data_IF_230073893037
#
_entry.id   IF_230073893037
#
_cell.length_a   1.000
_cell.length_b   1.000
_cell.length_c   1.000
_cell.angle_alpha   90.00
_cell.angle_beta   90.00
_cell.angle_gamma   90.00
#
_symmetry.space_group_name_H-M   'P 1'
#
loop_
_entity.id
_entity.type
_entity.pdbx_description
1 polymer ?
#
# COMPACT_ATOMS: atom_id res chain seq x y z
N UNK A 1 26.27 -67.92 33.70
CA UNK A 1 25.20 -67.90 32.87
C UNK A 1 25.04 -66.47 33.55
N UNK A 2 24.58 -65.52 32.35
CA UNK A 2 23.39 -64.90 31.12
C UNK A 2 23.05 -63.72 32.03
N UNK A 3 23.31 -62.31 31.76
CA UNK A 3 22.57 -61.61 30.68
C UNK A 3 21.13 -60.88 31.62
N UNK A 4 21.20 -59.20 31.67
CA UNK A 4 21.62 -58.79 30.92
C UNK A 4 21.25 -57.36 30.88
N UNK A 5 22.35 -56.43 30.63
CA UNK A 5 21.68 -54.73 31.06
C UNK A 5 20.57 -54.47 29.06
N UNK A 6 19.66 -53.42 30.35
CA UNK A 6 18.77 -52.45 29.15
C UNK A 6 19.28 -51.08 29.88
N UNK A 7 19.44 -50.47 28.52
CA UNK A 7 19.80 -49.13 28.30
C UNK A 7 18.15 -48.40 28.35
N UNK A 8 18.02 -47.74 29.12
CA UNK A 8 16.96 -46.43 28.96
C UNK A 8 17.93 -45.15 28.64
N UNK A 9 17.62 -45.40 26.97
CA UNK A 9 17.89 -44.30 25.83
C UNK A 9 17.03 -43.31 26.03
N UNK A 10 17.41 -41.84 26.03
CA UNK A 10 16.98 -41.00 25.27
C UNK A 10 15.05 -40.35 25.30
N UNK A 11 15.58 -39.46 26.44
CA UNK A 11 14.71 -37.94 26.42
C UNK A 11 15.41 -37.11 26.02
N UNK A 12 15.75 -37.03 24.55
CA UNK A 12 16.35 -35.90 23.67
C UNK A 12 15.19 -34.68 24.21
N UNK A 13 15.31 -34.07 25.01
CA UNK A 13 14.15 -32.84 24.56
C UNK A 13 14.72 -32.30 23.47
N UNK A 14 13.83 -32.27 22.43
CA UNK A 14 13.93 -30.73 21.19
C UNK A 14 13.62 -29.91 22.13
N UNK A 15 14.77 -29.27 22.39
CA UNK A 15 14.60 -27.64 22.85
C UNK A 15 14.56 -27.09 21.63
N UNK A 16 13.65 -27.25 20.94
CA UNK A 16 13.35 -25.99 19.27
C UNK A 16 13.66 -24.90 20.41
N UNK A 17 15.10 -23.68 20.23
CA UNK A 17 15.20 -23.02 20.67
C UNK A 17 14.51 -22.34 19.35
N UNK A 18 13.47 -21.83 19.92
CA UNK A 18 12.63 -20.68 18.76
C UNK A 18 13.48 -19.37 19.48
N UNK A 19 14.11 -19.12 18.15
CA UNK A 19 15.11 -18.01 17.85
C UNK A 19 14.21 -16.61 17.93
N UNK A 20 13.65 -16.21 19.01
CA UNK A 20 13.11 -15.06 19.28
C UNK A 20 14.03 -13.78 18.99
N UNK A 21 13.80 -13.69 17.53
CA UNK A 21 14.23 -12.14 17.31
C UNK A 21 13.18 -11.55 18.14
N UNK A 22 14.18 -10.37 18.94
CA UNK A 22 13.58 -9.70 20.31
C UNK A 22 12.15 -8.82 18.92
N UNK A 23 11.09 -8.44 19.67
CA UNK A 23 10.04 -7.84 19.12
C UNK A 23 11.17 -6.43 18.43
N UNK A 24 12.24 -5.75 18.27
CA UNK A 24 12.32 -4.59 17.85
C UNK A 24 13.15 -4.89 16.52
N UNK A 25 12.96 -6.30 15.58
CA UNK A 25 13.37 -6.53 14.40
C UNK A 25 11.96 -7.25 13.68
N UNK A 26 10.67 -6.72 13.88
CA UNK A 26 9.67 -6.56 12.99
C UNK A 26 8.99 -5.47 12.86
N UNK A 27 8.41 -5.60 11.99
CA UNK A 27 7.60 -4.45 11.74
C UNK A 27 6.12 -4.60 12.87
N UNK A 28 5.73 -3.56 12.92
CA UNK A 28 5.23 -3.50 14.28
C UNK A 28 3.31 -3.52 13.16
N UNK A 29 2.16 -3.83 14.20
CA UNK A 29 0.82 -3.34 13.40
C UNK A 29 0.72 -2.79 12.96
N UNK A 30 0.93 -1.24 14.00
CA UNK A 30 0.84 0.38 13.54
C UNK A 30 2.00 0.51 12.37
N UNK A 31 2.86 -0.01 12.04
CA UNK A 31 3.58 0.18 10.89
C UNK A 31 3.04 -0.21 9.85
N UNK A 32 2.80 -1.44 9.88
CA UNK A 32 2.03 -1.96 8.84
C UNK A 32 0.76 -1.45 8.30
N UNK A 33 -0.02 -1.05 9.26
CA UNK A 33 -0.92 -0.46 8.63
C UNK A 33 -0.88 0.62 8.11
N UNK A 34 0.20 1.31 8.69
CA UNK A 34 0.63 3.03 8.03
C UNK A 34 1.17 2.79 6.52
N UNK A 35 1.74 1.98 6.67
CA UNK A 35 2.43 1.51 5.22
C UNK A 35 1.56 1.71 4.32
N UNK A 36 0.27 0.70 4.85
CA UNK A 36 -0.62 0.10 3.72
C UNK A 36 -1.86 2.03 3.13
N UNK A 37 -2.10 2.81 4.48
CA UNK A 37 -2.52 3.70 4.26
C UNK A 37 -1.82 4.39 3.66
N UNK A 38 -0.46 4.86 4.10
CA UNK A 38 0.00 5.85 2.90
C UNK A 38 0.00 5.40 1.64
N UNK A 39 0.13 4.33 1.14
CA UNK A 39 0.12 3.60 -0.62
C UNK A 39 -0.86 4.33 -1.02
N UNK A 40 -2.17 3.76 0.00
CA UNK A 40 -3.38 4.36 -0.81
C UNK A 40 -3.50 5.62 -1.06
N UNK A 41 -3.25 6.19 0.38
CA UNK A 41 -3.13 7.86 0.15
C UNK A 41 -2.52 8.56 -1.07
N UNK A 42 -1.51 7.80 -1.22
CA UNK A 42 -0.76 8.25 -2.44
C UNK A 42 -1.24 8.19 -3.37
N UNK A 43 -1.54 6.67 -3.95
CA UNK A 43 -2.24 6.31 -5.17
C UNK A 43 -3.51 7.18 -5.09
N UNK A 44 -4.48 7.57 -4.08
CA UNK A 44 -5.97 8.43 -4.49
C UNK A 44 -5.18 9.47 -4.64
N UNK A 45 -4.45 10.32 -4.54
CA UNK A 45 -3.85 11.63 -5.37
C UNK A 45 -2.84 12.00 -6.13
N UNK A 46 -2.55 10.98 -6.82
CA UNK A 46 -1.69 11.10 -8.28
C UNK A 46 -2.40 12.13 -9.50
N UNK A 47 -1.31 12.54 -9.64
CA UNK A 47 -1.83 13.53 -10.74
C UNK A 47 -0.56 13.31 -11.97
N UNK A 48 -1.19 12.94 -13.65
CA UNK A 48 -2.91 12.91 -14.10
C UNK A 48 -3.42 12.05 -12.95
N UNK A 49 -4.77 12.26 -12.73
CA UNK A 49 -5.87 10.97 -12.20
C UNK A 49 -5.46 9.91 -12.70
N UNK A 50 -6.04 8.52 -12.00
CA UNK A 50 -6.19 7.50 -12.67
C UNK A 50 -7.25 6.93 -12.93
N UNK A 51 -8.00 5.89 -13.97
CA UNK A 51 -8.95 5.60 -14.47
C UNK A 51 -9.01 4.40 -13.75
N UNK A 52 -8.56 3.63 -13.29
CA UNK A 52 -8.17 2.39 -12.89
C UNK A 52 -7.50 2.02 -11.16
N UNK A 53 -7.16 2.70 -10.95
CA UNK A 53 -6.15 2.85 -9.52
C UNK A 53 -7.05 1.62 -8.46
N UNK A 54 -5.93 0.04 -8.20
CA UNK A 54 -6.23 -0.32 -7.48
C UNK A 54 -5.60 0.11 -5.74
N UNK A 55 -6.66 -0.28 -4.84
CA UNK A 55 -6.61 -0.21 -3.42
C UNK A 55 -5.69 -1.61 -3.25
N UNK A 56 -4.74 -1.15 -2.72
CA UNK A 56 -3.19 -2.10 -2.45
C UNK A 56 -3.70 -2.70 -0.96
N UNK A 57 -3.90 -4.24 -0.42
CA UNK A 57 -3.75 -4.78 0.61
C UNK A 57 -2.27 -5.20 1.26
N UNK A 58 -1.99 -5.53 2.22
CA UNK A 58 -1.09 -6.52 2.97
C UNK A 58 -1.59 -7.83 2.49
N UNK A 59 -0.01 -8.82 2.12
CA UNK A 59 0.02 -10.00 1.74
C UNK A 59 0.97 -10.51 2.46
N UNK A 60 0.88 -11.12 3.67
CA UNK A 60 1.50 -11.93 4.38
C UNK A 60 2.85 -13.07 3.47
N UNK A 61 2.15 -12.93 2.45
CA UNK A 61 3.59 -13.73 1.61
C UNK A 61 4.20 -13.02 0.88
N UNK A 62 4.16 -11.89 0.81
CA UNK A 62 4.77 -10.93 -0.01
C UNK A 62 5.82 -10.58 0.76
N UNK A 63 5.48 -10.21 2.37
CA UNK A 63 5.95 -9.71 3.72
C UNK A 63 7.04 -11.23 3.90
N UNK A 64 6.91 -12.36 3.88
CA UNK A 64 7.42 -13.03 4.19
C UNK A 64 9.36 -13.53 3.16
N UNK A 65 8.38 -12.80 2.13
CA UNK A 65 10.02 -13.15 1.00
C UNK A 65 10.30 -11.96 1.12
N UNK A 66 9.88 -10.71 1.70
CA UNK A 66 10.80 -9.36 2.09
C UNK A 66 11.32 -9.44 3.58
N UNK A 67 11.19 -10.25 4.45
CA UNK A 67 11.91 -10.58 5.39
C UNK A 67 13.03 -11.78 5.26
N UNK A 68 12.68 -11.97 4.64
CA UNK A 68 14.06 -13.26 4.05
C UNK A 68 14.52 -13.20 3.21
N UNK A 69 14.36 -11.87 2.44
CA UNK A 69 15.71 -10.83 1.76
C UNK A 69 16.17 -10.03 2.43
N UNK A 70 15.30 -8.78 3.45
CA UNK A 70 16.16 -8.01 4.63
C UNK A 70 17.40 -8.70 4.94
N UNK A 71 17.45 -9.46 5.97
CA UNK A 71 18.24 -10.33 6.44
C UNK A 71 19.08 -10.32 5.93
N UNK A 72 20.33 -10.70 4.34
CA UNK A 72 20.80 -10.76 4.13
C UNK A 72 22.00 -9.37 4.05
N UNK A 73 21.52 -8.13 4.03
CA UNK A 73 21.64 -7.04 4.42
C UNK A 73 22.54 -6.62 2.93
N UNK A 74 21.98 -6.67 1.97
CA UNK A 74 22.86 -6.38 0.50
C UNK A 74 21.62 -5.85 0.05
N UNK A 75 22.40 -4.25 -0.54
CA UNK A 75 21.77 -3.31 -1.35
C UNK A 75 21.70 -3.45 -2.67
N UNK A 76 20.90 -4.62 -3.10
CA UNK A 76 20.50 -4.38 -4.19
C UNK A 76 19.39 -5.14 -4.03
N UNK A 77 18.74 -5.33 -5.69
CA UNK A 77 17.21 -6.04 -5.90
C UNK A 77 17.61 -7.78 -5.36
N UNK A 78 16.22 -8.55 -5.12
CA UNK A 78 15.79 -9.37 -5.09
C UNK A 78 16.26 -10.25 -6.45
N UNK A 79 17.26 -10.82 -6.68
CA UNK A 79 17.01 -11.49 -8.11
C UNK A 79 15.93 -12.61 -8.39
N UNK A 80 15.43 -13.35 -7.47
CA UNK A 80 14.10 -14.11 -7.59
C UNK A 80 13.04 -13.40 -8.05
N UNK A 81 12.90 -12.26 -7.91
CA UNK A 81 11.26 -11.62 -8.09
C UNK A 81 10.78 -11.71 -9.22
N UNK A 82 11.51 -11.38 -10.54
CA UNK A 82 10.90 -11.60 -12.04
C UNK A 82 10.40 -13.11 -12.17
N UNK A 83 11.03 -14.31 -11.37
CA UNK A 83 10.43 -15.76 -11.86
C UNK A 83 9.01 -15.61 -11.17
N UNK A 84 8.91 -14.94 -10.14
CA UNK A 84 7.62 -14.70 -9.13
C UNK A 84 6.25 -13.54 -9.36
N UNK A 85 6.73 -12.88 -10.66
CA UNK A 85 6.24 -11.82 -10.87
C UNK A 85 5.63 -10.87 -9.82
N UNK A 86 6.57 -10.06 -9.15
CA UNK A 86 6.90 -9.29 -7.84
C UNK A 86 7.78 -8.14 -8.43
N UNK A 87 7.25 -7.15 -7.64
CA UNK A 87 8.11 -5.98 -7.54
C UNK A 87 8.55 -5.54 -6.39
N UNK A 88 9.87 -4.91 -5.98
CA UNK A 88 10.44 -4.27 -5.29
C UNK A 88 10.85 -3.01 -4.96
N UNK A 89 10.30 -2.55 -3.31
CA UNK A 89 10.78 -0.93 -3.33
C UNK A 89 11.87 -1.24 -2.04
N UNK A 90 12.98 -0.53 -2.58
CA UNK A 90 14.40 -0.89 -1.15
C UNK A 90 13.96 0.12 -0.27
N UNK A 91 14.77 0.74 1.33
CA UNK A 91 14.86 1.56 1.85
C UNK A 91 15.71 1.99 2.58
N UNK A 92 16.63 2.73 2.68
CA UNK A 92 18.05 2.64 3.76
C UNK A 92 17.72 4.27 4.53
N UNK A 93 17.79 3.60 6.12
CA UNK A 93 17.96 5.14 6.91
C UNK A 93 18.81 4.68 7.76
N UNK A 94 19.32 5.71 8.47
CA UNK A 94 20.37 5.87 9.91
C UNK A 94 19.68 5.97 10.62
N UNK A 95 19.41 5.27 12.05
CA UNK A 95 18.24 4.59 13.03
C UNK A 95 17.45 4.17 13.09
N UNK A 96 16.15 4.35 13.81
CA UNK A 96 15.12 4.21 13.63
C UNK A 96 14.54 4.07 12.39
N UNK A 97 13.26 2.59 12.62
CA UNK A 97 12.08 2.81 10.99
C UNK A 97 11.08 3.61 11.47
N UNK A 98 10.98 4.49 10.68
CA UNK A 98 9.81 6.00 10.36
C UNK A 98 9.20 5.62 8.73
N UNK A 99 7.98 4.78 8.72
CA UNK A 99 7.01 4.38 7.50
C UNK A 99 6.73 6.07 7.43
N UNK A 100 6.90 6.92 7.39
CA UNK A 100 5.99 8.27 6.75
C UNK A 100 7.67 8.64 5.91
N UNK A 101 8.76 8.43 6.71
CA UNK A 101 9.69 8.92 5.79
C UNK A 101 9.80 8.13 4.46
N UNK A 102 9.83 6.40 4.98
CA UNK A 102 10.17 5.89 3.93
C UNK A 102 9.46 6.33 2.65
N UNK A 103 8.12 5.84 3.20
CA UNK A 103 7.21 6.31 1.91
C UNK A 103 6.79 7.43 1.40
N UNK A 104 6.69 8.44 1.82
CA UNK A 104 7.34 10.02 1.05
C UNK A 104 8.31 9.91 0.41
N UNK A 105 9.91 9.49 0.94
CA UNK A 105 10.41 9.82 0.29
C UNK A 105 10.68 8.88 -1.03
N UNK A 106 9.92 7.68 -1.53
CA UNK A 106 9.48 6.90 -2.47
C UNK A 106 8.76 7.74 -3.27
N UNK A 107 7.91 8.13 -3.11
CA UNK A 107 6.36 8.84 -3.40
C UNK A 107 6.83 10.67 -4.25
N UNK A 108 7.96 11.23 -3.61
CA UNK A 108 8.74 12.09 -4.16
C UNK A 108 9.37 12.24 -5.28
N UNK A 109 9.65 10.99 -5.89
CA UNK A 109 10.58 10.56 -6.94
C UNK A 109 9.36 11.02 -8.63
N UNK A 110 7.90 11.13 -7.90
CA UNK A 110 7.07 12.07 -9.09
C UNK A 110 7.67 13.47 -9.46
N UNK A 111 8.14 13.88 -8.45
CA UNK A 111 8.62 15.31 -8.93
C UNK A 111 9.53 15.38 -10.46
N UNK A 112 10.47 14.19 -10.10
CA UNK A 112 11.79 13.79 -11.47
C UNK A 112 10.83 13.18 -12.28
N UNK A 113 9.80 12.44 -12.32
CA UNK A 113 8.79 11.69 -13.26
C UNK A 113 7.71 12.41 -14.30
N UNK A 114 8.09 12.78 -15.13
CA UNK A 114 7.30 13.02 -17.00
C UNK A 114 6.31 11.90 -17.28
N UNK A 115 4.94 12.02 -16.53
CA UNK A 115 3.87 10.87 -17.15
C UNK A 115 3.66 11.08 -18.36
N UNK A 116 3.61 12.23 -18.95
CA UNK A 116 3.11 12.21 -20.81
C UNK A 116 4.26 11.59 -21.26
N UNK A 117 5.52 11.58 -21.26
CA UNK A 117 6.60 11.28 -21.74
C UNK A 117 7.17 9.60 -21.43
N UNK A 118 6.66 9.44 -19.87
CA UNK A 118 6.43 8.26 -19.33
C UNK A 118 8.31 8.11 -19.06
N UNK A 119 8.87 8.95 -18.80
CA UNK A 119 10.32 9.16 -18.44
C UNK A 119 10.63 10.17 -16.95
N UNK A 120 11.80 9.32 -16.82
CA UNK A 120 12.56 9.83 -15.32
C UNK A 120 13.44 10.85 -15.90
N UNK A 121 13.54 11.84 -15.12
CA UNK A 121 14.99 13.17 -15.57
C UNK A 121 16.05 12.78 -15.53
N UNK A 122 16.75 13.11 -16.42
CA UNK A 122 18.35 12.30 -15.96
C UNK A 122 19.02 12.70 -15.30
N UNK A 123 19.52 10.90 -14.63
CA UNK A 123 20.49 10.90 -12.82
C UNK A 123 19.35 11.19 -11.89
N UNK A 124 18.10 11.05 -12.09
CA UNK A 124 17.22 10.81 -10.92
C UNK A 124 16.47 9.48 -10.82
N UNK A 125 15.74 8.96 -10.20
CA UNK A 125 15.23 7.51 -9.88
C UNK A 125 13.74 8.55 -9.40
N UNK A 126 13.13 6.92 -10.68
CA UNK A 126 11.71 7.47 -10.51
C UNK A 126 11.10 6.27 -10.11
N UNK A 127 11.73 5.13 -10.33
CA UNK A 127 11.14 3.85 -10.18
C UNK A 127 10.26 2.96 -8.60
N UNK A 128 10.64 3.79 -7.44
CA UNK A 128 10.00 3.55 -6.36
C UNK A 128 8.58 4.37 -6.20
N UNK A 129 8.64 5.66 -7.16
CA UNK A 129 7.05 5.91 -7.38
C UNK A 129 6.28 5.44 -7.88
N UNK A 130 6.98 5.24 -9.51
CA UNK A 130 6.00 4.20 -10.37
C UNK A 130 5.59 3.13 -10.23
N UNK A 131 6.31 2.16 -9.08
CA UNK A 131 6.15 0.94 -8.53
C UNK A 131 4.89 1.33 -7.09
N UNK A 132 4.86 2.57 -6.80
CA UNK A 132 3.67 2.68 -5.32
C UNK A 132 2.23 3.19 -6.23
N UNK A 133 2.83 3.73 -7.20
CA UNK A 133 1.24 3.95 -8.19
C UNK A 133 1.19 3.03 -8.93
N UNK A 134 1.58 1.80 -9.18
CA UNK A 134 1.62 1.24 -10.45
C UNK A 134 0.35 0.63 -10.24
N UNK A 135 -1.01 0.84 -11.14
CA UNK A 135 -2.93 0.68 -11.31
C UNK A 135 -2.96 -1.07 -11.13
N UNK A 136 -2.25 -1.41 -11.58
CA UNK A 136 -2.31 -3.03 -11.20
C UNK A 136 -1.85 -4.27 -10.00
N UNK A 137 -0.82 -3.26 -9.55
CA UNK A 137 -0.10 -3.79 -8.24
C UNK A 137 -1.23 -3.15 -6.86
N UNK A 138 -1.79 -4.42 -6.37
CA UNK A 138 -2.96 -4.41 -5.48
C UNK A 138 -2.25 -5.37 -4.17
N UNK A 139 -1.30 -6.11 -4.14
CA UNK A 139 -0.86 -6.98 -2.90
C UNK A 139 0.64 -5.83 -2.30
N UNK A 140 0.77 -5.56 -1.35
CA UNK A 140 1.92 -5.58 -0.86
C UNK A 140 2.66 -6.45 0.39
N UNK A 141 3.59 -6.30 1.17
CA UNK A 141 4.30 -6.99 2.22
C UNK A 141 5.43 -6.59 2.10
N UNK A 142 5.62 -5.58 3.48
CA UNK A 142 7.05 -5.53 3.89
C UNK A 142 7.86 -6.03 4.73
N UNK A 143 9.16 -5.73 5.14
CA UNK A 143 9.96 -6.24 6.05
C UNK A 143 11.06 -5.24 6.73
N UNK A 144 11.30 -4.87 8.15
CA UNK A 144 12.42 -4.03 8.27
C UNK A 144 13.44 -4.77 8.69
N UNK A 145 14.93 -4.76 8.44
CA UNK A 145 15.78 -5.15 9.26
C UNK A 145 16.94 -4.32 9.50
N UNK A 146 17.42 -4.25 11.07
CA UNK A 146 18.74 -3.90 11.03
C UNK A 146 20.23 -4.41 10.79
N UNK A 147 20.71 -3.54 10.18
CA UNK A 147 22.24 -3.96 9.26
C UNK A 147 22.99 -3.36 10.14
N UNK A 148 24.21 -4.21 10.92
CA UNK A 148 25.44 -3.85 11.38
C UNK A 148 26.21 -3.55 10.20
N UNK A 149 26.34 -4.28 9.08
CA UNK A 149 27.14 -3.95 7.83
C UNK A 149 26.38 -4.02 6.63
N UNK A 150 26.44 -3.44 5.53
CA UNK A 150 25.46 -3.54 4.48
C UNK A 150 26.12 -3.71 3.64
N UNK A 151 26.09 -4.88 2.54
CA UNK A 151 26.89 -4.99 1.17
C UNK A 151 26.27 -4.01 0.16
N UNK A 152 27.37 -3.43 -0.59
CA UNK A 152 26.81 -2.15 -1.24
C UNK A 152 26.97 -1.01 -0.85
N UNK A 153 26.76 -0.54 0.24
CA UNK A 153 27.11 0.91 1.07
C UNK A 153 27.99 0.48 1.85
N UNK A 154 28.88 1.88 2.32
CA UNK A 154 29.48 1.66 3.51
C UNK A 154 29.25 2.27 4.69
N UNK A 155 28.20 2.56 5.16
CA UNK A 155 27.69 3.19 5.86
C UNK A 155 27.55 1.83 7.01
N UNK A 156 27.75 2.16 8.29
CA UNK A 156 27.38 0.75 9.14
C UNK A 156 25.65 1.08 10.04
N UNK A 157 25.24 0.17 10.66
CA UNK A 157 24.16 0.33 11.59
C UNK A 157 23.14 0.91 11.09
N UNK A 158 22.56 0.59 9.63
CA UNK A 158 21.50 0.94 8.94
C UNK A 158 19.96 0.04 9.20
N UNK A 159 18.90 0.98 8.80
CA UNK A 159 17.66 0.00 8.79
C UNK A 159 17.26 -0.19 6.96
N UNK A 160 16.92 -1.44 7.15
CA UNK A 160 16.76 -1.87 5.92
C UNK A 160 15.60 -1.85 5.53
N UNK A 161 14.24 -1.12 4.83
CA UNK A 161 13.14 -1.99 4.34
C UNK A 161 13.04 -2.31 3.17
N UNK A 162 12.59 -3.12 3.12
CA UNK A 162 12.03 -4.22 1.62
C UNK A 162 10.75 -3.80 1.78
N UNK A 163 9.97 -3.84 0.59
CA UNK A 163 8.38 -4.00 0.02
C UNK A 163 8.65 -4.99 -0.75
N UNK A 164 7.71 -5.79 -1.23
CA UNK A 164 7.27 -6.30 -2.11
C UNK A 164 5.76 -6.29 -2.77
N UNK A 165 5.84 -6.48 -3.99
CA UNK A 165 4.58 -5.73 -4.46
C UNK A 165 3.99 -7.28 -5.87
N UNK A 166 2.62 -7.43 -5.75
CA UNK A 166 1.95 -8.13 -6.64
C UNK A 166 0.63 -7.52 -7.02
N UNK A 167 0.65 -7.76 -8.57
CA UNK A 167 1.88 -8.09 -9.47
C UNK A 167 2.83 -7.52 -9.80
N UNK A 168 3.87 -7.48 -10.55
CA UNK A 168 4.95 -6.42 -10.33
C UNK A 168 4.56 -5.29 -11.13
N UNK A 169 5.17 -4.48 -10.65
CA UNK A 169 4.89 -3.15 -12.14
C UNK A 169 5.98 -2.83 -12.63
N UNK A 170 6.83 -1.73 -13.21
CA UNK A 170 7.59 -0.97 -13.81
C UNK A 170 7.92 -1.49 -14.98
N UNK A 171 6.84 -2.59 -15.94
CA UNK A 171 6.96 -2.85 -17.22
C UNK A 171 7.48 -1.46 -17.67
N UNK A 172 8.66 -2.35 -18.71
CA UNK A 172 9.56 -1.50 -19.80
C UNK A 172 8.32 -0.91 -20.77
N UNK A 173 8.23 0.61 -21.09
CA UNK A 173 7.35 1.46 -21.94
C UNK A 173 6.21 1.57 -21.57
N UNK A 174 5.79 0.82 -20.44
CA UNK A 174 4.09 1.34 -19.43
C UNK A 174 4.51 2.52 -18.76
N UNK A 175 3.14 3.15 -18.92
CA UNK A 175 3.08 4.15 -17.75
C UNK A 175 2.65 3.08 -16.39
N UNK A 176 2.38 3.74 -15.29
CA UNK A 176 1.82 3.32 -13.71
C UNK A 176 0.45 3.16 -14.45
N UNK A 177 -0.17 3.79 -14.73
CA UNK A 177 -1.35 3.79 -14.52
C UNK A 177 -1.81 4.36 -16.10
N UNK A 178 -3.12 4.45 -16.74
CA UNK A 178 -3.48 4.81 -17.70
C UNK A 178 -4.90 6.15 -17.09
N UNK A 179 -4.19 7.31 -18.13
CA UNK A 179 -4.96 8.88 -17.37
C UNK A 179 -6.42 9.06 -17.30
N UNK A 180 -7.63 9.53 -16.33
CA UNK A 180 -8.34 9.86 -16.75
C UNK A 180 -9.44 10.15 -15.65
N UNK A 181 -10.89 10.33 -15.95
CA UNK A 181 -11.77 10.37 -14.50
C UNK A 181 -11.68 9.00 -13.72
N UNK A 182 -11.26 9.59 -12.17
CA UNK A 182 -11.50 8.56 -11.31
C UNK A 182 -12.08 7.90 -11.49
N UNK A 183 -12.04 5.98 -11.20
CA UNK A 183 -12.02 5.12 -11.35
C UNK A 183 -13.13 4.68 -12.69
N UNK A 184 -13.81 5.19 -13.50
CA UNK A 184 -14.37 5.02 -14.58
C UNK A 184 -13.84 4.26 -15.62
N UNK A 185 -12.56 3.35 -15.18
CA UNK A 185 -12.21 2.17 -16.07
C UNK A 185 -12.07 1.08 -14.78
N UNK A 186 -12.48 1.05 -13.57
CA UNK A 186 -12.28 -0.10 -12.28
C UNK A 186 -12.80 -1.44 -12.81
N UNK A 187 -11.89 -2.28 -12.76
CA UNK A 187 -12.36 -4.02 -13.00
C UNK A 187 -14.01 -4.83 -12.73
N UNK A 188 -14.21 -5.18 -13.66
CA UNK A 188 -15.74 -5.36 -13.01
C UNK A 188 -15.85 -5.89 -11.66
N UNK A 189 -14.73 -6.62 -10.99
CA UNK A 189 -14.80 -7.55 -9.62
C UNK A 189 -14.68 -6.43 -8.82
N UNK A 190 -14.13 -4.97 -8.95
CA UNK A 190 -13.95 -3.81 -7.99
C UNK A 190 -14.83 -2.54 -8.58
N UNK A 191 -15.83 -3.30 -8.48
CA UNK A 191 -17.09 -1.46 -9.07
C UNK A 191 -17.11 -0.37 -8.52
N UNK A 192 -16.52 -0.56 -7.13
CA UNK A 192 -17.04 0.82 -6.32
C UNK A 192 -15.67 1.87 -6.25
N UNK A 193 -15.77 3.00 -6.39
CA UNK A 193 -14.87 4.29 -6.18
C UNK A 193 -14.76 4.36 -4.64
N UNK A 194 -14.06 4.12 -3.98
CA UNK A 194 -13.49 4.74 -2.79
C UNK A 194 -12.00 5.62 -2.68
N UNK A 195 -12.21 6.60 -2.40
CA UNK A 195 -11.01 7.59 -1.85
C UNK A 195 -10.18 7.93 -3.38
N UNK A 196 -11.00 7.82 -4.77
CA UNK A 196 -10.07 7.36 -5.55
C UNK A 196 -9.75 6.15 -6.50
N UNK A 197 -9.76 4.87 -5.89
CA UNK A 197 -9.42 3.96 -5.99
C UNK A 197 -10.41 2.76 -6.23
N UNK A 198 -10.35 1.53 -7.07
CA UNK A 198 -11.38 0.62 -7.25
C UNK A 198 -11.01 -0.35 -6.18
N UNK A 199 -12.34 -0.54 -5.44
CA UNK A 199 -12.32 -1.43 -3.82
C UNK A 199 -13.63 -2.29 -4.67
N UNK A 200 -13.46 -3.50 -4.04
CA UNK A 200 -15.18 -4.27 -4.34
C UNK A 200 -16.22 -3.72 -2.95
N UNK A 201 -17.24 -4.67 -3.81
CA UNK A 201 -18.10 -4.05 -2.79
C UNK A 201 -18.41 -4.28 -1.80
N UNK A 202 -18.70 -3.54 -0.93
CA UNK A 202 -18.46 -3.97 0.84
C UNK A 202 -19.07 -5.26 0.82
N UNK A 203 -18.61 -6.49 1.50
CA UNK A 203 -19.00 -7.44 1.56
C UNK A 203 -20.66 -7.44 2.00
N UNK A 204 -21.52 -7.68 1.57
CA UNK A 204 -22.96 -8.18 2.41
C UNK A 204 -22.94 -8.68 3.80
N UNK A 205 -23.08 -7.82 4.74
CA UNK A 205 -22.82 -8.87 6.20
C UNK A 205 -23.55 -10.00 6.00
N UNK A 206 -22.42 -10.97 6.21
CA UNK A 206 -22.12 -12.43 6.25
C UNK A 206 -23.07 -12.67 7.54
N UNK A 207 -24.49 -13.12 7.19
CA UNK A 207 -25.68 -13.46 8.54
C UNK A 207 -24.84 -14.33 9.19
N UNK A 208 -23.63 -14.30 10.25
CA UNK A 208 -23.13 -15.86 11.17
C UNK A 208 -24.77 -16.37 11.76
N UNK A 209 -25.00 -17.43 11.44
CA UNK A 209 -25.89 -18.37 11.53
C UNK A 209 -26.65 -18.07 12.99
N UNK A 210 -28.04 -17.42 13.34
CA UNK A 210 -28.40 -17.12 14.52
C UNK A 210 -28.46 -18.89 15.05
N UNK A 211 -27.73 -19.06 16.49
CA UNK A 211 -27.75 -19.79 17.52
C UNK A 211 -28.47 -19.54 18.03
N UNK A 212 -29.87 -20.27 17.30
CA UNK A 212 -31.49 -20.30 17.96
C UNK A 212 -31.66 -21.01 19.11
N UNK A 213 -31.41 -20.36 20.64
CA UNK A 213 -31.18 -21.38 21.74
C UNK A 213 -33.06 -21.37 21.75
N UNK A 214 -33.77 -23.09 21.28
CA UNK A 214 -34.39 -23.54 21.89
C UNK A 214 -35.42 -22.96 23.00
N UNK A 215 -35.85 -22.46 23.05
CA UNK A 215 -37.09 -22.12 23.83
C UNK A 215 -38.15 -23.05 24.00
N UNK A 216 -38.33 -23.84 24.94
CA UNK A 216 -39.86 -25.05 24.65
C UNK A 216 -41.05 -23.93 25.27
N UNK A 217 -42.03 -23.38 24.45
CA UNK A 217 -43.13 -23.58 24.75
C UNK A 217 -44.40 -23.41 24.05
N UNK A 218 -45.20 -24.08 24.63
CA UNK A 218 -46.58 -24.94 24.55
C UNK A 218 -47.40 -23.59 23.56
N UNK A 219 -47.64 -23.95 22.30
CA UNK A 219 -49.49 -24.15 21.83
C UNK A 219 -51.09 -23.17 22.08
N UNK A 220 -51.83 -23.43 20.93
CA UNK A 220 -52.08 -23.55 19.89
C UNK A 220 -53.31 -22.84 19.29
N UNK A 221 -53.87 -22.91 18.18
CA UNK A 221 -53.87 -22.33 17.07
C UNK A 221 -54.43 -21.33 16.49
N UNK A 222 -54.26 -21.20 15.40
CA UNK A 222 -55.11 -20.07 14.14
C UNK A 222 -55.21 -20.70 12.55
N UNK A 223 -56.47 -20.96 12.12
CA UNK A 223 -56.78 -21.42 10.62
C UNK A 223 -56.82 -20.34 9.68
N UNK A 224 -56.43 -21.01 8.62
CA UNK A 224 -57.12 -20.17 7.35
C UNK A 224 -56.01 -19.84 6.25
N UNK A 225 -56.10 -20.78 5.51
CA UNK A 225 -55.83 -21.19 3.81
C UNK A 225 -55.61 -20.07 3.22
N UNK A 226 -54.89 -20.27 2.08
CA UNK A 226 -54.56 -19.76 0.34
C UNK A 226 -54.58 -19.01 -0.07
N UNK A 227 -53.98 -18.19 -1.05
CA UNK A 227 -54.33 -17.96 -2.61
C UNK A 227 -52.88 -16.88 -3.00
N UNK A 228 -52.85 -17.08 -4.03
CA UNK A 228 -52.24 -18.11 -5.48
C UNK A 228 -51.41 -17.27 -6.31
N UNK A 229 -50.35 -17.71 -6.85
CA UNK A 229 -49.83 -17.71 -8.06
C UNK A 229 -50.26 -17.52 -9.34
N UNK A 230 -50.17 -16.29 -9.85
CA UNK A 230 -50.54 -16.16 -11.14
C UNK A 230 -49.63 -15.72 -11.88
N UNK A 231 -48.82 -16.36 -12.80
CA UNK A 231 -48.36 -16.48 -13.84
C UNK A 231 -49.00 -16.15 -15.04
N UNK A 232 -48.42 -15.11 -15.47
CA UNK A 232 -48.89 -15.08 -17.03
C UNK A 232 -47.73 -14.42 -18.02
N UNK A 233 -47.51 -15.77 -18.65
CA UNK A 233 -46.21 -16.18 -19.97
C UNK A 233 -47.13 -15.51 -21.39
N UNK A 234 -46.48 -14.30 -22.53
CA UNK A 234 -46.80 -14.50 -23.49
C UNK A 234 -45.58 -13.72 -24.23
N UNK A 235 -44.51 -14.40 -24.85
CA UNK A 235 -44.36 -15.35 -26.17
C UNK A 235 -45.04 -14.22 -27.52
N UNK A 236 -43.77 -13.95 -28.05
CA UNK A 236 -43.45 -14.25 -29.39
C UNK A 236 -43.51 -13.12 -30.42
N UNK A 237 -43.14 -12.45 -31.23
CA UNK A 237 -42.14 -13.44 -32.23
C UNK A 237 -41.42 -12.03 -33.17
N UNK A 238 -40.21 -12.27 -33.41
CA UNK A 238 -38.97 -12.65 -34.59
C UNK A 238 -39.38 -11.47 -35.78
N UNK A 239 -37.91 -10.96 -35.91
CA UNK A 239 -36.96 -10.86 -37.41
C UNK A 239 -36.51 -9.98 -37.52
N UNK A 240 -35.03 -10.35 -38.20
CA UNK A 240 -34.53 -10.68 -39.55
C UNK A 240 -34.57 -8.63 -40.00
N UNK A 241 -33.39 -8.30 -40.62
CA UNK A 241 -31.99 -9.20 -41.26
C UNK A 241 -31.51 -7.79 -41.61
N UNK A 242 -30.19 -8.05 -41.99
CA UNK A 242 -28.63 -7.38 -43.17
C UNK A 242 -29.31 -5.76 -43.34
N UNK A 243 -27.69 -5.40 -43.60
CA UNK A 243 -26.18 -5.15 -44.19
C UNK A 243 -25.57 -3.67 -44.64
N UNK A 244 -24.20 -4.19 -44.85
CA UNK A 244 -23.95 -3.32 -45.90
C UNK A 244 -22.81 -1.98 -45.04
N UNK A 245 -21.55 -1.86 -45.05
CA UNK A 245 -20.33 -1.20 -44.98
C UNK A 245 -19.83 -1.55 -46.80
N UNK A 246 -18.77 -0.48 -47.13
CA UNK A 246 -18.21 0.23 -47.46
C UNK A 246 -18.60 1.82 -48.15
N UNK A 247 -16.89 2.15 -48.45
CA UNK A 247 -15.67 2.20 -48.14
C UNK A 247 -15.35 4.07 -48.27
N UNK A 248 -14.13 4.19 -47.06
CA UNK A 248 -13.39 5.45 -47.47
C UNK A 248 -12.33 5.81 -48.70
N UNK A 249 -11.65 6.94 -49.09
CA UNK A 249 -10.90 7.16 -50.13
C UNK A 249 -9.89 7.48 -49.28
N UNK A 250 -8.10 7.20 -49.86
CA UNK A 250 -6.77 7.34 -49.30
C UNK A 250 -6.14 8.54 -49.81
N UNK A 251 -5.10 8.70 -48.61
CA UNK A 251 -3.31 9.20 -48.37
C UNK A 251 -3.39 10.27 -49.11
N UNK A 252 -2.21 11.53 -48.73
CA UNK A 252 -1.11 11.88 -49.33
C UNK A 252 -0.23 12.55 -48.06
N UNK A 253 1.04 12.43 -48.45
CA UNK A 253 1.87 13.17 -47.16
C UNK A 253 3.08 13.67 -48.37
N UNK A 254 3.15 14.80 -47.80
CA UNK A 254 4.51 15.59 -48.28
C UNK A 254 5.20 15.28 -47.35
N UNK A 255 6.73 15.16 -48.47
CA UNK A 255 8.18 15.30 -48.06
C UNK A 255 8.56 16.75 -48.32
N UNK A 256 9.41 17.16 -46.74
CA UNK A 256 10.21 18.29 -47.40
C UNK A 256 11.71 17.85 -46.58
N UNK A 257 12.59 17.92 -47.94
CA UNK A 257 13.57 17.67 -47.69
C UNK A 257 14.53 19.10 -47.56
N UNK A 258 15.21 19.32 -46.64
CA UNK A 258 16.27 19.97 -46.44
C UNK A 258 16.50 22.25 -46.34
N UNK A 259 16.55 22.16 -45.37
CA UNK A 259 17.23 23.66 -45.38
C UNK A 259 18.34 23.75 -44.39
N UNK A 260 19.14 24.53 -44.43
CA UNK A 260 20.61 25.03 -44.34
C UNK A 260 21.39 24.88 -42.86
N UNK A 261 22.25 24.52 -41.91
CA UNK A 261 23.03 24.78 -41.03
C UNK A 261 23.64 25.82 -41.00
N UNK A 262 23.01 26.57 -39.56
CA UNK A 262 23.85 28.02 -39.31
C UNK A 262 25.58 27.78 -38.95
N UNK A 263 26.11 28.80 -39.49
CA UNK A 263 27.44 29.52 -38.98
C UNK A 263 28.13 29.05 -37.65
N UNK A 264 28.84 28.41 -37.15
CA UNK A 264 29.53 28.73 -35.47
C UNK A 264 30.08 29.78 -35.38
N UNK A 265 29.48 30.79 -35.02
CA UNK A 265 29.77 32.25 -34.73
C UNK A 265 28.59 32.77 -33.72
N UNK A 266 27.12 32.31 -33.57
CA UNK A 266 26.04 32.65 -32.90
C UNK A 266 26.32 31.33 -31.98
N UNK A 267 26.68 30.54 -31.56
CA UNK A 267 26.60 29.52 -30.60
C UNK A 267 26.53 29.73 -29.40
N UNK A 268 27.58 30.41 -29.44
CA UNK A 268 28.48 30.97 -27.48
C UNK A 268 28.03 31.27 -26.56
N UNK A 269 27.49 32.82 -27.58
CA UNK A 269 26.24 33.98 -26.93
C UNK A 269 24.95 33.49 -26.03
N UNK A 270 24.71 32.48 -27.27
CA UNK A 270 23.22 32.00 -26.83
C UNK A 270 22.90 30.42 -26.21
N UNK A 271 23.92 29.77 -25.54
CA UNK A 271 24.59 28.89 -24.84
C UNK A 271 24.97 29.44 -23.55
N UNK A 272 25.26 30.67 -23.08
CA UNK A 272 25.64 31.50 -21.72
C UNK A 272 24.12 32.12 -21.36
N UNK A 273 23.23 32.45 -22.02
CA UNK A 273 21.93 32.82 -21.66
C UNK A 273 21.19 31.51 -20.88
N UNK A 274 21.10 30.55 -22.13
CA UNK A 274 19.82 29.14 -22.15
C UNK A 274 21.03 28.73 -20.74
N UNK A 275 22.09 28.24 -20.31
CA UNK A 275 22.51 28.18 -19.33
C UNK A 275 22.46 28.46 -18.14
N UNK A 276 22.14 30.27 -17.86
CA UNK A 276 21.83 30.76 -16.34
C UNK A 276 20.44 30.36 -16.53
N UNK A 277 19.16 30.60 -17.51
CA UNK A 277 17.96 29.81 -17.67
C UNK A 277 17.85 28.91 -16.64
N UNK A 278 18.27 27.95 -17.16
CA UNK A 278 18.23 26.38 -16.77
C UNK A 278 18.81 26.46 -15.46
N UNK A 279 19.78 27.07 -14.87
CA UNK A 279 20.00 27.12 -13.62
C UNK A 279 19.06 27.83 -12.50
N UNK A 280 18.51 29.00 -12.82
CA UNK A 280 17.43 29.53 -12.50
C UNK A 280 16.08 28.66 -12.25
N UNK A 281 16.26 28.05 -13.25
CA UNK A 281 14.71 26.76 -13.08
C UNK A 281 15.18 26.22 -12.19
N UNK A 282 15.66 25.34 -12.11
CA UNK A 282 16.54 24.16 -11.39
C UNK A 282 16.63 24.83 -9.45
N UNK A 283 16.40 26.27 -9.85
CA UNK A 283 16.78 26.56 -8.43
C UNK A 283 15.12 27.00 -7.89
N UNK A 284 14.87 27.38 -8.81
CA UNK A 284 12.97 27.71 -8.79
C UNK A 284 12.41 26.45 -8.30
N UNK A 285 12.28 25.35 -8.90
CA UNK A 285 12.09 23.63 -8.67
C UNK A 285 12.71 23.20 -7.28
N UNK A 286 13.71 23.61 -7.18
CA UNK A 286 13.97 23.13 -5.62
C UNK A 286 13.24 24.09 -4.29
N UNK A 287 12.93 25.23 -4.64
CA UNK A 287 12.15 26.34 -3.52
C UNK A 287 10.86 25.62 -3.88
N UNK A 288 10.66 25.40 -4.61
CA UNK A 288 8.40 24.91 -4.91
C UNK A 288 8.95 23.36 -3.91
N UNK A 289 10.09 22.49 -4.43
CA UNK A 289 9.77 21.19 -3.54
C UNK A 289 10.05 21.74 -2.53
N UNK A 290 10.90 22.49 -1.62
CA UNK A 290 10.94 22.32 -0.16
C UNK A 290 9.53 23.42 -0.01
N UNK A 291 9.14 24.17 -0.43
CA UNK A 291 8.02 24.83 -0.07
C UNK A 291 6.92 23.65 0.13
N UNK A 292 7.02 22.66 -0.82
CA UNK A 292 5.77 21.58 -0.91
C UNK A 292 6.34 20.36 0.40
N UNK A 293 7.35 20.20 0.50
CA UNK A 293 7.87 19.06 1.75
C UNK A 293 7.03 20.10 2.77
N UNK A 294 7.39 21.48 3.05
CA UNK A 294 7.04 21.91 4.70
C UNK A 294 5.54 22.05 4.49
N UNK A 295 5.30 22.59 3.35
CA UNK A 295 3.01 22.40 4.09
C UNK A 295 3.30 20.77 3.51
N UNK A 296 3.58 20.09 3.57
CA UNK A 296 3.09 18.53 3.55
C UNK A 296 3.26 18.47 5.32
N UNK A 297 4.92 18.58 5.65
CA UNK A 297 4.97 18.54 7.19
C UNK A 297 3.97 19.34 8.21
N UNK A 298 3.09 20.24 7.85
CA UNK A 298 2.47 21.21 8.45
C UNK A 298 1.17 20.38 8.05
N UNK A 299 0.42 19.81 7.25
CA UNK A 299 -0.39 18.95 7.04
C UNK A 299 -0.47 17.81 8.27
N UNK A 300 0.76 16.94 7.94
CA UNK A 300 1.18 16.08 9.10
C UNK A 300 0.82 16.25 10.31
N UNK A 301 1.12 17.48 10.52
CA UNK A 301 1.30 17.86 12.25
C UNK A 301 -0.07 18.22 12.51
N UNK A 302 -0.55 18.84 11.33
CA UNK A 302 -2.13 18.71 11.82
C UNK A 302 -3.02 17.65 12.31
N UNK A 303 -3.08 16.39 10.89
CA UNK A 303 -3.26 15.54 10.54
C UNK A 303 -3.18 14.54 12.63
N UNK A 304 -2.00 14.50 12.74
CA UNK A 304 -1.67 14.08 14.25
C UNK A 304 -2.14 14.77 15.61
N UNK A 305 -2.22 15.77 15.37
CA UNK A 305 -2.86 16.60 16.65
C UNK A 305 -4.38 16.42 15.89
N UNK A 306 -5.10 16.43 15.37
CA UNK A 306 -6.50 16.08 15.29
C UNK A 306 -6.44 14.50 15.85
N UNK A 307 -5.62 13.62 15.68
CA UNK A 307 -5.91 12.18 16.29
C UNK A 307 -5.60 11.92 17.41
N UNK A 308 -4.78 13.07 17.84
CA UNK A 308 -4.37 13.18 19.72
C UNK A 308 -5.47 14.15 20.07
N UNK A 309 -6.26 14.86 19.63
CA UNK A 309 -7.42 15.30 20.06
C UNK A 309 -9.04 14.57 20.41
N UNK A 310 -8.79 13.64 19.41
CA UNK A 310 -10.05 12.22 19.02
C UNK A 310 -9.60 11.56 20.05
N UNK A 311 -8.35 11.26 20.70
CA UNK A 311 -7.97 10.62 21.22
C UNK A 311 -7.92 10.90 23.09
N UNK A 312 -8.02 12.41 23.27
CA UNK A 312 -8.04 12.70 24.25
C UNK A 312 -9.47 13.38 25.05
N UNK A 313 -10.35 13.03 24.16
CA UNK A 313 -12.15 13.22 24.40
C UNK A 313 -12.59 12.18 25.28
N UNK A 314 -12.55 12.22 26.32
CA UNK A 314 -13.82 10.91 26.66
C UNK A 314 -14.85 11.29 26.20
N UNK A 315 -15.77 9.73 25.95
CA UNK A 315 -17.51 9.34 26.01
C UNK A 315 -17.94 10.57 26.77
N UNK A 316 -18.28 11.73 26.66
CA UNK A 316 -19.32 12.57 27.56
C UNK A 316 -20.97 11.97 26.66
N UNK A 317 -21.25 10.93 27.30
CA UNK A 317 -22.67 10.74 27.62
C UNK A 317 -23.08 9.24 28.40
N UNK A 318 -22.51 9.15 29.10
CA UNK A 318 -23.64 8.28 29.78
C UNK A 318 -24.59 8.57 30.94
N UNK A 319 -25.65 8.63 30.76
CA UNK A 319 -26.88 8.73 31.63
C UNK A 319 -26.41 8.52 33.45
N UNK A 320 -26.71 9.29 34.20
CA UNK A 320 -26.84 9.06 36.13
C UNK A 320 -27.48 7.54 35.83
N UNK A 321 -26.63 7.14 36.83
CA UNK A 321 -27.85 6.46 38.15
C UNK A 321 -26.67 7.07 39.36
N UNK A 322 -26.96 7.02 40.43
CA UNK A 322 -26.72 7.26 41.69
C UNK A 322 -26.58 6.00 42.37
N UNK A 323 -25.84 5.92 42.88
CA UNK A 323 -25.53 5.17 44.72
C UNK A 323 -24.74 5.45 45.76
N UNK A 324 -24.79 6.10 46.26
CA UNK A 324 -23.97 7.05 47.94
C UNK A 324 -23.43 5.53 48.48
N UNK A 325 -22.13 6.59 48.72
CA UNK A 325 -21.62 5.75 50.56
C UNK A 325 -21.10 5.45 50.87
N UNK A 326 -19.71 4.91 51.38
CA UNK A 326 -19.30 4.49 52.64
C UNK A 326 -17.51 4.36 52.65
N UNK A 327 -16.71 5.51 53.13
CA UNK A 327 -15.54 5.39 53.59
C UNK A 327 -15.68 4.51 54.68
N UNK A 328 -14.22 3.50 54.58
CA UNK A 328 -13.61 2.87 56.06
C UNK A 328 -12.35 3.00 55.63
N UNK A 329 -11.53 3.72 56.18
CA UNK A 329 -9.71 3.60 56.36
C UNK A 329 -9.55 3.05 57.16
N UNK A 330 -8.57 2.03 56.95
CA UNK A 330 -7.35 2.26 58.11
C UNK A 330 -6.64 0.89 58.23
N UNK A 331 -5.20 1.17 57.65
CA UNK A 331 -4.38 0.51 58.32
C UNK A 331 -3.21 -1.57 58.34
N UNK A 332 -2.75 -1.52 57.32
CA UNK A 332 -2.07 -2.68 57.66
C UNK A 332 -0.99 -2.49 58.23
N UNK A 333 -0.43 -3.19 59.26
CA UNK A 333 1.28 -3.16 59.91
C UNK A 333 1.89 -4.72 58.91
N UNK A 334 2.93 -4.42 58.60
CA UNK A 334 3.65 -5.14 58.63
C UNK A 334 3.94 -6.42 59.55
N UNK A 335 4.18 -7.84 59.23
CA UNK A 335 4.88 -8.14 60.45
C UNK A 335 6.09 -9.35 59.50
N UNK A 336 7.05 -9.71 59.52
CA UNK A 336 8.15 -10.56 59.15
C UNK A 336 8.39 -11.85 60.00
N UNK A 337 8.76 -12.73 59.19
CA UNK A 337 9.53 -14.11 59.69
C UNK A 337 9.32 -14.96 60.45
N UNK A 338 9.36 -16.39 59.79
CA UNK A 338 9.98 -17.72 60.23
C UNK A 338 9.11 -18.76 60.18
N UNK A 339 9.35 -20.09 59.16
CA UNK A 339 10.26 -21.37 59.34
C UNK A 339 10.96 -21.33 58.06
#
# INVERSE_FOLDING_TARGET
MLMGTVLWAGLVGFYVIVTLCPASCQLSEEDTETLVELHNGYRGRVVPNSTYMRKVKWDEKLKIIAEGYAVKCIWEHNPDLEELNMGENLFVSNGLFDPNIAMEKWFLEHLDYDYNNNSCQDNKMCGHYTQMVWADSHSVGCAVHRCDTMEGLSFEKVTFLVCNYYPAGNFNDEKPYEEGEWCSKCPDNLPRCDQNLCVPDAPEPTEEPDVEQETMDSSPPGTGEPSTHTATATATATATATEDTPPSPPRTQPDYSSAPEPTMVDREETATEAGDEEEEEEEEEEEEREEEEEKWEVEERATEREKDNTREQPQANAGSVSTSLLLVTSLMPLLSLGL
#
